data_IF_727514788563
#
_entry.id   IF_727514788563
#
_cell.length_a   1.000
_cell.length_b   1.000
_cell.length_c   1.000
_cell.angle_alpha   90.00
_cell.angle_beta   90.00
_cell.angle_gamma   90.00
#
_symmetry.space_group_name_H-M   'P 1'
#
loop_
_entity.id
_entity.type
_entity.pdbx_description
1 polymer ?
#
# COMPACT_ATOMS: atom_id res chain seq x y z
N UNK A 1 -22.51 -52.00 33.03
CA UNK A 1 -21.89 -50.64 32.09
C UNK A 1 -21.58 -50.61 30.74
N UNK A 2 -22.07 -50.58 29.69
CA UNK A 2 -21.78 -51.56 28.74
C UNK A 2 -20.91 -51.31 27.65
N UNK A 3 -20.01 -52.28 27.29
CA UNK A 3 -18.75 -51.86 26.35
C UNK A 3 -19.27 -51.06 24.86
N UNK A 4 -20.41 -51.73 24.84
CA UNK A 4 -21.28 -50.61 23.49
C UNK A 4 -21.64 -48.90 23.52
N UNK A 5 -21.59 -48.94 24.98
CA UNK A 5 -21.97 -47.38 25.61
C UNK A 5 -20.47 -47.11 25.43
N UNK A 6 -19.38 -47.46 25.82
CA UNK A 6 -18.22 -47.35 25.42
C UNK A 6 -17.60 -46.88 24.24
N UNK A 7 -18.02 -47.61 23.37
CA UNK A 7 -17.31 -47.91 22.02
C UNK A 7 -18.15 -46.51 21.23
N UNK A 8 -19.87 -46.49 21.59
CA UNK A 8 -20.38 -45.42 20.79
C UNK A 8 -20.03 -44.17 21.00
N UNK A 9 -19.71 -44.05 22.78
CA UNK A 9 -18.79 -42.33 23.11
C UNK A 9 -17.71 -42.22 22.10
N UNK A 10 -16.62 -43.01 22.23
CA UNK A 10 -15.12 -43.07 21.42
C UNK A 10 -15.52 -42.82 19.86
N UNK A 11 -16.07 -43.62 19.37
CA UNK A 11 -16.59 -43.54 18.14
C UNK A 11 -16.86 -41.75 18.02
N UNK A 12 -18.10 -41.78 18.90
CA UNK A 12 -18.74 -40.43 18.60
C UNK A 12 -17.50 -38.83 18.65
N UNK A 13 -16.58 -39.16 20.00
CA UNK A 13 -15.45 -37.95 20.26
C UNK A 13 -14.37 -38.55 18.97
N UNK A 14 -14.01 -39.50 17.92
CA UNK A 14 -13.16 -39.42 17.16
C UNK A 14 -13.97 -38.85 15.93
N UNK A 15 -15.09 -39.07 15.72
CA UNK A 15 -15.63 -38.47 14.13
C UNK A 15 -15.62 -36.77 14.90
N UNK A 16 -15.90 -36.08 16.06
CA UNK A 16 -15.86 -34.52 16.23
C UNK A 16 -14.44 -34.21 16.54
N UNK A 17 -13.50 -35.00 16.64
CA UNK A 17 -12.67 -34.34 17.02
C UNK A 17 -12.08 -34.20 14.85
N UNK A 18 -12.22 -35.49 14.15
CA UNK A 18 -11.70 -35.21 12.73
C UNK A 18 -12.53 -34.58 12.32
N UNK A 19 -13.84 -34.03 12.70
CA UNK A 19 -14.67 -32.84 11.63
C UNK A 19 -14.19 -31.57 12.31
N UNK A 20 -13.73 -31.57 13.37
CA UNK A 20 -13.16 -30.02 14.12
C UNK A 20 -11.51 -29.78 13.33
N UNK A 21 -11.11 -30.96 13.41
CA UNK A 21 -9.77 -30.96 12.30
C UNK A 21 -9.63 -30.62 10.93
N UNK A 22 -10.90 -30.82 10.41
CA UNK A 22 -11.44 -30.64 9.18
C UNK A 22 -11.62 -28.98 8.65
N UNK A 23 -12.51 -28.59 9.85
CA UNK A 23 -12.91 -27.20 9.80
C UNK A 23 -11.72 -26.60 10.58
N UNK A 24 -11.03 -26.71 11.14
CA UNK A 24 -9.58 -26.31 11.62
C UNK A 24 -9.19 -26.01 9.98
N UNK A 25 -8.48 -26.99 9.77
CA UNK A 25 -8.13 -27.37 8.40
C UNK A 25 -8.45 -26.67 7.09
N UNK A 26 -9.83 -26.73 7.42
CA UNK A 26 -10.25 -25.72 5.92
C UNK A 26 -10.35 -24.03 6.28
N UNK A 27 -10.46 -23.57 7.65
CA UNK A 27 -10.54 -22.60 7.39
C UNK A 27 -8.85 -21.91 7.92
N UNK A 28 -7.68 -22.70 8.47
CA UNK A 28 -6.61 -22.25 7.60
C UNK A 28 -6.01 -22.61 6.22
N UNK A 29 -6.91 -23.44 5.71
CA UNK A 29 -6.32 -23.68 3.99
C UNK A 29 -7.31 -22.54 3.00
N UNK A 30 -8.48 -22.02 3.65
CA UNK A 30 -8.45 -20.41 3.22
C UNK A 30 -7.89 -19.24 3.31
N UNK A 31 -7.33 -19.39 4.59
CA UNK A 31 -5.79 -18.44 5.28
C UNK A 31 -4.73 -18.63 4.47
N UNK A 32 -4.67 -19.80 3.58
CA UNK A 32 -3.45 -20.03 2.95
C UNK A 32 -3.65 -20.23 1.17
N UNK A 33 -4.78 -20.18 0.44
CA UNK A 33 -5.34 -19.83 -0.71
C UNK A 33 -5.42 -18.44 -0.62
N UNK A 34 -5.22 -17.65 -0.10
CA UNK A 34 -4.99 -16.72 0.54
C UNK A 34 -3.68 -16.48 1.33
N UNK A 35 -2.76 -17.15 1.13
CA UNK A 35 -1.32 -17.11 0.66
C UNK A 35 -0.71 -16.15 -0.16
N UNK A 36 -1.50 -14.88 -0.84
CA UNK A 36 -1.36 -13.65 -1.60
C UNK A 36 -2.53 -12.98 -1.42
N UNK A 37 -3.57 -12.75 -0.28
CA UNK A 37 -3.65 -11.56 0.86
C UNK A 37 -2.45 -11.01 1.38
N UNK A 38 -1.78 -10.18 0.72
CA UNK A 38 -0.77 -9.04 0.94
C UNK A 38 -1.75 -8.30 1.93
N UNK A 39 -1.35 -8.27 3.22
CA UNK A 39 -2.31 -6.96 4.15
C UNK A 39 -2.10 -5.75 2.94
N UNK A 40 -3.35 -5.69 2.09
CA UNK A 40 -3.16 -3.88 1.57
C UNK A 40 -3.04 -3.28 2.86
N UNK A 41 -2.16 -2.83 3.52
CA UNK A 41 -1.64 -1.88 3.97
C UNK A 41 -1.63 -0.84 2.81
N UNK A 42 -2.93 -0.13 2.84
CA UNK A 42 -3.23 0.68 1.46
C UNK A 42 -1.86 1.86 2.14
N UNK A 43 -0.90 1.20 0.53
CA UNK A 43 0.40 1.40 0.55
C UNK A 43 0.77 2.91 0.31
N UNK A 44 1.16 3.84 1.22
CA UNK A 44 1.21 5.11 0.98
C UNK A 44 2.25 5.53 1.30
N UNK A 45 2.70 6.05 0.51
CA UNK A 45 3.96 6.33 0.23
C UNK A 45 4.52 7.95 1.03
N UNK A 46 5.05 8.40 1.94
CA UNK A 46 5.30 9.46 2.62
C UNK A 46 5.99 9.88 2.33
N UNK A 47 6.37 11.45 1.27
CA UNK A 47 7.34 12.15 1.48
C UNK A 47 7.36 13.74 2.07
N UNK A 48 8.69 13.40 2.67
CA UNK A 48 9.04 14.80 3.54
C UNK A 48 9.43 15.82 2.57
N UNK A 49 9.13 16.84 2.80
CA UNK A 49 9.62 18.59 2.84
C UNK A 49 10.74 18.57 2.94
N UNK A 50 11.95 18.67 2.62
CA UNK A 50 13.40 18.92 3.01
C UNK A 50 13.64 20.10 2.80
N UNK A 51 13.32 21.07 1.46
CA UNK A 51 13.72 21.75 1.64
C UNK A 51 12.09 23.11 0.38
N UNK A 52 11.63 23.50 1.14
CA UNK A 52 10.86 25.00 0.07
C UNK A 52 10.96 25.75 -1.15
N UNK A 53 11.99 26.38 -0.67
CA UNK A 53 12.47 27.12 -1.42
C UNK A 53 11.33 28.13 -1.11
N UNK A 54 11.32 28.87 -2.77
CA UNK A 54 10.02 30.03 -2.15
C UNK A 54 8.34 29.46 -2.30
N UNK A 55 8.54 28.27 -2.24
CA UNK A 55 7.33 27.89 -2.09
C UNK A 55 6.54 27.89 -0.27
N UNK A 56 5.61 28.74 -0.38
CA UNK A 56 4.93 29.23 1.17
C UNK A 56 4.00 28.11 1.42
N UNK A 57 3.37 27.46 0.22
CA UNK A 57 2.43 26.47 0.49
C UNK A 57 3.50 25.30 1.01
N UNK A 58 4.34 25.01 0.57
CA UNK A 58 5.41 23.58 1.40
C UNK A 58 5.71 24.26 2.44
N UNK A 59 5.59 23.34 4.08
CA UNK A 59 6.25 23.42 5.08
C UNK A 59 7.63 22.78 4.80
N UNK A 60 8.66 22.89 5.45
CA UNK A 60 10.01 22.39 5.84
C UNK A 60 9.49 21.49 6.81
N UNK A 61 9.98 20.06 6.85
CA UNK A 61 9.61 19.19 7.62
C UNK A 61 8.17 18.84 7.54
N UNK A 62 7.49 19.16 6.91
CA UNK A 62 6.38 18.91 6.29
C UNK A 62 6.15 17.48 5.96
N UNK A 63 5.13 16.31 5.74
CA UNK A 63 4.98 15.14 5.28
C UNK A 63 3.87 15.29 4.55
N UNK A 64 3.70 14.48 3.43
CA UNK A 64 2.69 14.74 2.19
C UNK A 64 2.71 13.29 2.12
N UNK A 65 1.07 12.37 2.18
CA UNK A 65 0.83 11.39 2.02
C UNK A 65 0.12 11.02 0.48
N UNK A 66 0.82 10.42 0.21
CA UNK A 66 0.42 9.83 -1.62
C UNK A 66 -0.12 8.74 -1.24
N UNK A 67 -1.12 8.20 -1.75
CA UNK A 67 -2.01 7.14 -1.80
C UNK A 67 -2.08 6.58 -3.65
N UNK A 68 -2.63 7.74 -4.13
CA UNK A 68 -3.37 7.75 -5.56
C UNK A 68 -2.26 8.34 -6.48
N UNK A 69 -2.40 8.82 -7.60
CA UNK A 69 -2.01 9.66 -8.76
C UNK A 69 -1.88 11.19 -8.11
N UNK A 70 -0.83 11.67 -7.90
CA UNK A 70 -0.42 13.12 -7.61
C UNK A 70 0.46 13.64 -8.43
N UNK A 71 -0.34 14.44 -8.67
CA UNK A 71 0.71 15.39 -9.98
C UNK A 71 1.11 16.79 -9.28
N UNK A 72 2.16 17.20 -9.36
CA UNK A 72 3.23 18.25 -9.55
C UNK A 72 3.57 19.29 -10.10
N UNK A 73 3.39 20.29 -9.57
CA UNK A 73 3.63 21.74 -10.96
C UNK A 73 3.12 22.63 -10.86
N UNK A 74 3.74 23.55 -11.58
CA UNK A 74 3.66 25.09 -10.91
C UNK A 74 1.73 25.71 -11.15
N UNK A 75 1.36 25.25 -12.35
CA UNK A 75 0.10 25.28 -12.17
C UNK A 75 -1.14 25.30 -11.39
N UNK A 76 -2.27 25.70 -11.01
CA UNK A 76 -2.93 25.33 -9.99
C UNK A 76 -3.96 24.35 -9.91
N UNK A 77 -3.88 23.83 -10.85
CA UNK A 77 -4.43 22.22 -11.11
C UNK A 77 -3.90 21.13 -11.05
N UNK A 78 -2.75 21.36 -10.75
CA UNK A 78 -2.24 20.03 -10.35
C UNK A 78 -2.14 19.74 -8.46
N UNK A 79 -2.13 18.31 -7.92
CA UNK A 79 -2.67 17.95 -6.93
C UNK A 79 -1.66 18.71 -5.90
N UNK A 80 -0.85 18.92 -6.01
CA UNK A 80 0.65 19.97 -5.56
C UNK A 80 1.29 21.24 -6.05
N UNK A 81 1.00 22.13 -5.80
CA UNK A 81 1.09 23.00 -6.32
C UNK A 81 3.07 23.86 -5.93
N UNK A 82 3.56 24.04 -6.86
CA UNK A 82 5.08 24.20 -6.78
C UNK A 82 5.15 25.49 -7.38
N UNK A 83 4.87 26.58 -6.62
CA UNK A 83 5.07 28.24 -6.95
C UNK A 83 6.26 28.52 -7.41
N UNK A 84 7.60 27.42 -7.74
CA UNK A 84 8.87 28.24 -8.42
C UNK A 84 8.83 28.70 -9.91
N UNK A 85 9.51 29.17 -10.45
CA UNK A 85 9.52 29.80 -11.70
C UNK A 85 10.16 28.55 -12.30
N UNK A 86 10.54 27.87 -12.21
CA UNK A 86 11.86 27.00 -12.48
C UNK A 86 10.96 26.03 -12.86
N UNK A 87 9.84 25.25 -12.26
CA UNK A 87 8.82 24.25 -12.04
C UNK A 87 7.72 24.69 -13.64
N UNK A 88 7.99 23.42 -14.21
CA UNK A 88 7.09 23.25 -15.58
C UNK A 88 5.41 23.23 -14.88
N UNK A 89 4.63 23.62 -15.49
CA UNK A 89 3.25 23.26 -15.33
C UNK A 89 2.61 22.30 -14.76
N UNK A 90 3.02 21.41 -15.33
CA UNK A 90 2.44 20.06 -14.60
C UNK A 90 4.08 19.19 -14.84
N UNK A 91 4.82 19.08 -13.93
CA UNK A 91 6.33 19.09 -14.04
C UNK A 91 6.34 17.55 -13.68
N UNK A 92 6.17 16.80 -12.73
CA UNK A 92 5.90 15.23 -12.74
C UNK A 92 4.94 14.75 -11.98
N UNK A 93 4.94 13.54 -11.97
CA UNK A 93 3.89 12.64 -11.20
C UNK A 93 4.34 11.75 -10.46
N UNK A 94 3.49 11.05 -9.15
CA UNK A 94 3.54 10.47 -8.53
C UNK A 94 2.11 9.53 -8.81
N UNK A 95 2.54 7.78 -8.69
CA UNK A 95 1.24 7.02 -9.11
C UNK A 95 1.79 5.67 -8.96
N UNK A 96 0.85 5.00 -8.07
CA UNK A 96 0.81 3.47 -7.82
C UNK A 96 0.90 2.51 -8.96
N UNK A 97 1.84 1.80 -9.32
CA UNK A 97 1.92 0.90 -10.55
C UNK A 97 2.60 -0.40 -10.31
N UNK A 98 1.83 -1.37 -10.55
CA UNK A 98 2.60 -2.84 -10.28
C UNK A 98 3.02 -3.16 -8.41
N UNK A 99 1.83 -2.86 -7.73
CA UNK A 99 2.58 -2.37 -6.38
C UNK A 99 3.70 -1.90 -5.89
N UNK A 100 4.16 -1.22 -6.84
CA UNK A 100 4.92 0.05 -6.14
C UNK A 100 4.73 1.19 -6.65
N UNK A 101 5.48 2.80 -5.70
CA UNK A 101 4.96 3.81 -6.65
C UNK A 101 5.92 4.08 -7.87
N UNK A 102 5.51 4.79 -8.52
CA UNK A 102 6.52 5.14 -9.69
C UNK A 102 6.34 6.70 -9.66
N UNK A 103 7.77 7.23 -10.31
CA UNK A 103 7.69 8.79 -10.61
C UNK A 103 7.92 8.74 -12.36
N UNK A 104 7.29 9.80 -12.68
CA UNK A 104 7.07 9.59 -14.25
C UNK A 104 7.61 11.87 -14.36
N UNK A 105 8.44 12.14 -15.06
CA UNK A 105 8.62 13.22 -15.53
C UNK A 105 8.01 13.54 -16.54
N UNK A 106 6.95 14.32 -16.68
CA UNK A 106 6.24 14.90 -17.62
C UNK A 106 7.17 15.94 -18.47
N UNK A 107 8.04 15.56 -19.06
CA UNK A 107 8.56 16.34 -19.93
C UNK A 107 9.30 17.80 -19.74
N UNK A 108 9.20 17.84 -18.42
CA UNK A 108 9.48 18.96 -17.63
C UNK A 108 10.54 20.09 -18.63
N UNK A 109 11.09 21.23 -18.44
CA UNK A 109 12.38 21.87 -19.22
C UNK A 109 13.21 21.77 -17.93
N UNK A 110 13.53 22.12 -16.99
CA UNK A 110 14.78 21.43 -15.92
C UNK A 110 15.04 20.14 -15.33
N UNK A 111 14.06 19.10 -15.87
CA UNK A 111 13.99 17.84 -15.47
C UNK A 111 13.84 17.55 -13.63
N UNK A 112 13.41 16.67 -13.54
CA UNK A 112 13.20 15.74 -12.09
C UNK A 112 14.59 14.89 -11.87
N UNK A 113 15.12 15.49 -10.18
CA UNK A 113 16.72 14.69 -10.20
C UNK A 113 15.98 13.30 -9.27
N UNK A 114 16.33 12.17 -9.44
CA UNK A 114 16.79 11.33 -8.47
C UNK A 114 18.21 11.00 -7.32
N UNK A 115 18.12 11.27 -6.35
CA UNK A 115 19.44 10.97 -5.81
C UNK A 115 20.58 12.02 -5.94
N UNK A 116 20.29 12.91 -6.80
CA UNK A 116 21.22 13.88 -7.34
C UNK A 116 21.42 13.76 -9.01
N UNK A 117 21.00 12.88 -9.63
CA UNK A 117 21.48 12.33 -10.45
C UNK A 117 19.58 12.51 -11.64
N UNK A 118 20.01 12.75 -12.82
CA UNK A 118 18.98 13.07 -13.27
C UNK A 118 17.84 11.85 -14.44
#
# INVERSE_FOLDING_TARGET
>A
MDIERFIGLAFTGFFVIILFFIIIRSLFLMSRDMGAAEEVKEKSLRLTILKSGENRSLKEGGVISIVDETTFGRKNDNTIVLTDPYVSGYHFRIFPKDGRFVIEDNQSTNGTLLNGEK
#
